data_IF_058196480272
#
_entry.id   IF_058196480272
#
_cell.length_a   1.000
_cell.length_b   1.000
_cell.length_c   1.000
_cell.angle_alpha   90.00
_cell.angle_beta   90.00
_cell.angle_gamma   90.00
#
_symmetry.space_group_name_H-M   'P 1'
#
loop_
_entity.id
_entity.type
_entity.pdbx_description
1 polymer ?
#
# COMPACT_ATOMS: atom_id res chain seq x y z
N UNK A 1 -24.64 5.69 2.44
CA UNK A 1 -24.02 6.34 3.80
C UNK A 1 -22.54 6.37 3.31
N UNK A 2 -21.54 7.90 3.72
CA UNK A 2 -20.42 7.76 3.44
C UNK A 2 -19.40 6.61 3.91
N UNK A 3 -18.88 6.55 3.59
CA UNK A 3 -17.41 5.56 3.62
C UNK A 3 -16.04 6.59 2.95
N UNK A 4 -15.15 5.44 3.87
CA UNK A 4 -13.64 5.76 3.56
C UNK A 4 -12.92 4.87 2.69
N UNK A 5 -12.75 4.96 1.70
CA UNK A 5 -12.33 3.88 0.50
C UNK A 5 -10.92 3.75 0.22
N UNK A 6 -9.97 2.38 0.06
CA UNK A 6 -8.06 2.67 -0.26
C UNK A 6 -8.19 2.16 -1.66
N UNK A 7 -8.46 2.86 -2.67
CA UNK A 7 -7.49 2.26 -3.81
C UNK A 7 -6.18 2.45 -3.87
N UNK A 8 -5.62 0.60 -4.31
CA UNK A 8 -4.77 -0.11 -3.91
C UNK A 8 -4.21 -0.09 -5.72
N UNK A 9 -3.30 0.13 -6.21
CA UNK A 9 -3.00 -0.31 -7.66
C UNK A 9 -1.52 -0.41 -7.94
N UNK A 10 -1.20 -1.26 -8.80
CA UNK A 10 0.27 -1.45 -9.02
C UNK A 10 0.51 -1.86 -10.38
N UNK A 11 0.72 -0.33 -11.16
CA UNK A 11 1.10 -0.30 -12.61
C UNK A 11 1.95 0.56 -13.06
N UNK A 12 3.06 0.62 -13.59
CA UNK A 12 4.00 1.56 -13.92
C UNK A 12 3.62 2.50 -14.77
N UNK A 13 3.04 2.16 -15.92
CA UNK A 13 2.54 3.30 -17.42
C UNK A 13 1.27 4.32 -16.78
N UNK A 14 1.43 5.26 -16.56
CA UNK A 14 0.47 6.01 -16.18
C UNK A 14 -0.53 6.62 -17.15
N UNK A 15 -0.08 5.92 -18.59
CA UNK A 15 -1.76 6.04 -19.88
C UNK A 15 -2.31 4.47 -19.80
N UNK A 16 -1.71 3.54 -18.84
CA UNK A 16 -2.20 2.27 -19.40
C UNK A 16 -3.77 2.03 -18.91
N UNK A 17 -4.85 0.79 -19.09
CA UNK A 17 -5.87 0.62 -18.90
C UNK A 17 -6.01 0.66 -17.73
N UNK A 18 -4.98 0.22 -16.97
CA UNK A 18 -5.23 0.58 -15.14
C UNK A 18 -5.23 1.24 -14.76
N UNK A 19 -4.52 2.47 -14.73
CA UNK A 19 -4.72 3.53 -14.37
C UNK A 19 -5.94 4.12 -14.62
N UNK A 20 -6.46 4.06 -16.43
CA UNK A 20 -7.48 4.44 -16.83
C UNK A 20 -8.79 4.56 -15.65
N UNK A 21 -8.86 2.76 -15.44
CA UNK A 21 -9.85 2.27 -14.21
C UNK A 21 -9.45 2.58 -12.78
N UNK A 22 -8.50 2.88 -12.61
CA UNK A 22 -8.08 3.82 -11.44
C UNK A 22 -9.03 4.90 -11.07
N UNK A 23 -8.89 5.89 -12.07
CA UNK A 23 -9.38 7.08 -12.37
C UNK A 23 -10.34 7.79 -12.01
N UNK A 24 -11.48 6.43 -13.09
CA UNK A 24 -12.75 6.34 -13.37
C UNK A 24 -13.65 5.59 -12.39
N UNK A 25 -12.40 4.49 -11.04
CA UNK A 25 -13.13 4.68 -9.66
C UNK A 25 -13.19 5.55 -8.82
N UNK A 26 -11.89 6.32 -8.97
CA UNK A 26 -12.25 7.50 -7.69
C UNK A 26 -13.15 8.68 -8.28
N UNK A 27 -13.22 8.82 -9.13
CA UNK A 27 -14.01 9.80 -9.67
C UNK A 27 -15.56 9.15 -9.26
N UNK A 28 -16.25 8.40 -9.99
CA UNK A 28 -17.70 7.56 -9.40
C UNK A 28 -17.56 7.61 -7.59
N UNK A 29 -16.56 7.21 -6.83
CA UNK A 29 -16.50 7.03 -5.72
C UNK A 29 -17.03 7.96 -4.96
N UNK A 30 -15.91 9.30 -5.37
CA UNK A 30 -16.12 10.33 -4.88
C UNK A 30 -17.55 11.26 -4.96
N UNK A 31 -17.99 10.94 -6.46
CA UNK A 31 -19.64 11.35 -6.72
C UNK A 31 -20.35 10.86 -6.02
N UNK A 32 -20.38 9.54 -5.55
CA UNK A 32 -21.41 9.13 -4.53
C UNK A 32 -20.71 9.20 -3.20
N UNK A 33 -20.49 10.23 -2.95
CA UNK A 33 -19.73 10.94 -1.32
C UNK A 33 -18.81 10.28 -0.42
N UNK A 34 -18.35 9.64 -1.01
CA UNK A 34 -17.35 8.71 -0.67
C UNK A 34 -16.04 9.42 -0.17
N UNK A 35 -15.31 9.20 0.56
CA UNK A 35 -13.84 9.57 1.06
C UNK A 35 -12.84 8.66 -0.04
N UNK A 36 -12.02 8.97 -0.72
CA UNK A 36 -11.30 7.69 -1.54
C UNK A 36 -9.87 8.48 -1.80
N UNK A 37 -8.82 7.39 -1.14
CA UNK A 37 -7.60 7.30 -0.98
C UNK A 37 -6.99 6.47 -1.47
N UNK A 38 -5.72 6.68 -2.23
CA UNK A 38 -4.66 5.45 -2.52
C UNK A 38 -3.69 5.60 -2.38
N UNK A 39 -3.54 4.65 -2.74
CA UNK A 39 -1.89 3.77 -2.74
C UNK A 39 -1.58 3.53 -4.27
N UNK A 40 -0.59 4.42 -4.70
CA UNK A 40 0.54 3.96 -5.93
C UNK A 40 1.54 3.53 -5.87
N UNK A 41 1.53 2.01 -5.83
CA UNK A 41 2.56 1.16 -5.03
C UNK A 41 3.90 1.55 -6.14
N UNK A 42 3.83 1.74 -7.54
CA UNK A 42 4.86 2.25 -8.46
C UNK A 42 5.42 4.04 -8.08
N UNK A 43 4.31 4.37 -7.95
CA UNK A 43 4.92 5.84 -7.46
C UNK A 43 5.23 6.15 -5.77
N UNK A 44 4.93 5.31 -4.85
CA UNK A 44 5.67 5.27 -3.54
C UNK A 44 6.47 4.15 -3.58
N UNK A 45 7.25 3.91 -4.74
CA UNK A 45 7.96 3.12 -4.76
C UNK A 45 8.21 2.15 -3.45
N UNK A 46 7.23 1.37 -3.52
CA UNK A 46 6.74 0.26 -2.77
C UNK A 46 7.47 -0.68 -2.44
N UNK A 47 8.45 -0.97 -1.24
CA UNK A 47 9.06 -2.19 -1.13
C UNK A 47 8.08 -3.55 -1.22
N UNK A 48 8.17 -4.33 -2.36
CA UNK A 48 7.81 -5.34 -2.43
C UNK A 48 8.57 -6.43 -1.52
N UNK A 49 10.22 -6.69 -1.26
CA UNK A 49 10.45 -7.89 -0.78
C UNK A 49 10.04 -7.51 0.62
N UNK A 50 10.60 -8.52 1.71
CA UNK A 50 10.30 -8.78 3.34
C UNK A 50 11.61 -8.62 3.51
N UNK A 51 12.28 -8.07 4.64
CA UNK A 51 13.73 -8.32 4.83
C UNK A 51 14.01 -7.77 6.19
N UNK A 52 15.20 -7.15 6.57
CA UNK A 52 15.61 -6.58 8.46
C UNK A 52 14.80 -5.17 8.19
N UNK A 53 14.77 -4.89 6.90
CA UNK A 53 14.23 -3.28 6.57
C UNK A 53 12.58 -2.60 7.51
N UNK A 54 12.19 -3.80 7.28
CA UNK A 54 10.89 -3.96 7.59
C UNK A 54 10.76 -3.58 9.34
N UNK A 55 11.65 -4.52 9.77
CA UNK A 55 11.83 -4.31 11.59
C UNK A 55 12.63 -3.04 12.08
N UNK A 56 12.23 -1.71 12.16
CA UNK A 56 13.05 -0.64 12.60
C UNK A 56 14.25 -0.50 14.17
N UNK A 57 13.37 -1.78 14.69
CA UNK A 57 14.23 -1.98 16.10
C UNK A 57 13.64 -3.60 16.14
N UNK A 58 14.81 -3.99 16.20
CA UNK A 58 15.08 -5.80 16.03
C UNK A 58 15.66 -6.33 17.40
N UNK A 59 14.85 -7.14 17.89
CA UNK A 59 14.84 -8.26 19.29
C UNK A 59 16.52 -8.77 18.88
N UNK A 60 16.72 -9.28 18.08
CA UNK A 60 18.30 -9.72 18.04
C UNK A 60 18.29 -9.36 16.59
N UNK A 61 19.73 -8.61 17.19
CA UNK A 61 20.54 -7.61 15.79
C UNK A 61 21.32 -8.43 15.34
N UNK A 62 22.18 -9.61 15.65
CA UNK A 62 22.64 -10.46 14.91
C UNK A 62 22.01 -11.80 13.91
N UNK A 63 20.96 -12.07 14.34
CA UNK A 63 19.59 -12.84 13.76
C UNK A 63 18.57 -12.49 13.62
N UNK A 64 18.02 -12.93 12.05
CA UNK A 64 16.69 -11.93 11.10
C UNK A 64 15.95 -13.41 11.66
N UNK A 65 14.78 -13.27 12.72
CA UNK A 65 14.02 -14.21 12.52
C UNK A 65 12.60 -13.23 12.43
N UNK A 66 11.72 -13.94 11.52
CA UNK A 66 10.76 -13.03 11.29
C UNK A 66 9.51 -12.80 11.99
N UNK A 67 9.29 -14.56 12.65
CA UNK A 67 8.49 -14.85 13.52
C UNK A 67 8.49 -13.89 14.87
N UNK A 68 9.69 -13.79 15.63
CA UNK A 68 9.83 -13.43 16.89
C UNK A 68 10.09 -11.67 16.37
N UNK A 69 10.59 -11.40 15.51
CA UNK A 69 10.62 -9.39 15.17
C UNK A 69 9.04 -9.52 15.13
N UNK A 70 8.15 -10.02 14.42
CA UNK A 70 7.25 -9.55 13.98
C UNK A 70 6.04 -9.79 15.44
N UNK A 71 6.51 -10.49 16.57
CA UNK A 71 5.95 -10.15 17.64
C UNK A 71 6.48 -9.87 18.82
N UNK A 72 7.95 -8.66 18.77
CA UNK A 72 8.25 -8.38 19.37
C UNK A 72 7.71 -6.51 18.58
N UNK A 73 7.24 -6.75 17.48
CA UNK A 73 7.04 -5.29 16.57
C UNK A 73 5.21 -4.83 16.85
N UNK A 74 4.53 -5.94 17.43
CA UNK A 74 3.27 -5.64 17.71
C UNK A 74 2.79 -6.30 18.97
#
# INVERSE_FOLDING_TARGET
MKRNILIVYAHPEPTSLTRQLVDVTAEMLSAAGHTVVHSDLYGMKWKAGYDADDFPMRNNPERLSFIMESGHAY
#
